data_IF_272029548091
#
_entry.id   IF_272029548091
#
_cell.length_a   1.000
_cell.length_b   1.000
_cell.length_c   1.000
_cell.angle_alpha   90.00
_cell.angle_beta   90.00
_cell.angle_gamma   90.00
#
_symmetry.space_group_name_H-M   'P 1'
#
loop_
_entity.id
_entity.type
_entity.pdbx_description
1 polymer ?
#
# COMPACT_ATOMS: atom_id res chain seq x y z
N UNK A 1 -6.50 -12.85 21.08
CA UNK A 1 -5.98 -12.17 20.32
C UNK A 1 -5.77 -12.49 19.39
N UNK A 2 -5.79 -11.60 17.70
CA UNK A 2 -5.35 -12.52 16.89
C UNK A 2 -4.06 -12.28 16.48
N UNK A 3 -3.95 -13.72 15.92
CA UNK A 3 -2.39 -13.75 15.20
C UNK A 3 -2.05 -13.15 13.86
N UNK A 4 -2.84 -12.29 12.81
CA UNK A 4 -2.54 -12.16 12.06
C UNK A 4 -3.12 -10.61 11.75
N UNK A 5 -2.52 -9.91 11.32
CA UNK A 5 -2.82 -8.29 10.96
C UNK A 5 -2.77 -8.44 9.73
N UNK A 6 -3.69 -7.20 9.24
CA UNK A 6 -4.08 -6.07 8.21
C UNK A 6 -3.95 -5.38 8.37
N UNK A 7 -3.24 -4.60 7.33
CA UNK A 7 -2.71 -2.87 7.62
C UNK A 7 -2.92 -2.41 6.01
N UNK A 8 -3.46 -0.95 6.16
CA UNK A 8 -3.55 -0.50 4.89
C UNK A 8 -2.95 1.23 5.56
N UNK A 9 -2.95 2.02 4.37
CA UNK A 9 -2.27 3.35 4.58
C UNK A 9 -3.55 4.24 3.99
N UNK A 10 -3.78 5.15 4.44
CA UNK A 10 -4.60 6.40 4.22
C UNK A 10 -4.14 7.93 4.48
N UNK A 11 -3.59 8.43 3.22
CA UNK A 11 -2.95 10.11 3.72
C UNK A 11 -3.18 10.50 2.42
N UNK A 12 -2.33 12.25 2.32
CA UNK A 12 -2.38 12.84 1.18
C UNK A 12 -3.75 13.39 0.91
N UNK A 13 -4.66 12.64 0.17
CA UNK A 13 -5.77 13.82 0.43
C UNK A 13 -7.17 12.90 0.48
N UNK A 14 -8.55 13.36 0.87
CA UNK A 14 -9.43 13.36 2.34
C UNK A 14 -10.23 12.57 1.48
N UNK A 15 -10.55 12.13 0.14
CA UNK A 15 -10.88 11.52 -0.75
C UNK A 15 -10.59 9.84 -0.48
N UNK A 16 -9.36 9.76 0.08
CA UNK A 16 -8.87 8.18 0.48
C UNK A 16 -9.28 7.88 1.51
N UNK A 17 -10.02 8.99 2.12
CA UNK A 17 -11.31 8.12 3.88
C UNK A 17 -11.91 7.51 2.97
N UNK A 18 -13.12 8.05 1.82
CA UNK A 18 -13.81 6.84 1.20
C UNK A 18 -13.46 5.70 0.48
N UNK A 19 -12.31 5.56 -0.01
CA UNK A 19 -12.04 4.33 -0.85
C UNK A 19 -11.52 2.97 0.49
N UNK A 20 -10.58 4.01 1.63
CA UNK A 20 -10.21 2.99 2.62
C UNK A 20 -11.70 2.49 3.63
N UNK A 21 -12.58 3.26 3.51
CA UNK A 21 -13.62 2.85 4.07
C UNK A 21 -14.39 1.44 3.64
N UNK A 22 -14.24 1.85 2.22
CA UNK A 22 -14.91 0.13 0.96
C UNK A 22 -13.96 -0.85 1.31
N UNK A 23 -12.57 -0.45 1.58
CA UNK A 23 -11.73 -1.40 2.22
C UNK A 23 -12.59 -2.13 3.53
N UNK A 24 -12.45 -1.05 4.68
CA UNK A 24 -12.95 -1.59 5.77
C UNK A 24 -14.34 -2.78 5.98
N UNK A 25 -14.93 -1.60 5.12
CA UNK A 25 -16.62 -2.53 5.24
C UNK A 25 -16.42 -3.73 4.20
N UNK A 26 -15.55 -3.99 3.30
CA UNK A 26 -15.33 -5.28 2.87
C UNK A 26 -14.56 -6.49 3.59
N UNK A 27 -13.61 -5.84 4.74
CA UNK A 27 -13.06 -6.86 5.21
C UNK A 27 -14.01 -7.21 6.57
N UNK A 28 -14.80 -6.21 6.89
CA UNK A 28 -15.65 -6.26 8.02
C UNK A 28 -17.02 -7.29 7.86
N UNK A 29 -17.15 -7.69 6.20
CA UNK A 29 -18.28 -8.40 5.87
C UNK A 29 -17.60 -9.77 5.18
N UNK A 30 -16.63 -9.89 5.36
CA UNK A 30 -15.33 -11.20 4.92
C UNK A 30 -15.49 -12.00 6.22
N UNK A 31 -16.01 -11.40 7.38
CA UNK A 31 -16.08 -12.57 8.83
C UNK A 31 -14.76 -12.95 9.55
N UNK A 32 -13.56 -12.40 8.91
CA UNK A 32 -12.23 -12.32 9.27
C UNK A 32 -12.18 -12.01 11.06
N UNK A 33 -11.32 -12.75 11.20
CA UNK A 33 -10.98 -12.69 12.31
C UNK A 33 -9.43 -12.02 12.89
N UNK A 34 -9.41 -11.42 11.97
CA UNK A 34 -7.38 -10.35 11.72
C UNK A 34 -7.93 -9.37 12.79
N UNK A 35 -6.74 -8.47 12.80
CA UNK A 35 -6.87 -7.38 13.26
C UNK A 35 -6.51 -6.37 11.96
N UNK A 36 -7.65 -5.60 11.86
CA UNK A 36 -7.00 -4.35 10.59
C UNK A 36 -6.82 -3.47 11.25
N UNK A 37 -5.75 -2.79 10.10
CA UNK A 37 -5.03 -1.46 11.09
C UNK A 37 -4.98 -0.31 9.96
N UNK A 38 -5.34 0.56 10.15
CA UNK A 38 -4.98 2.01 9.10
C UNK A 38 -4.15 3.21 9.89
N UNK A 39 -3.06 3.35 9.00
CA UNK A 39 -1.87 4.02 9.03
C UNK A 39 -2.74 5.15 8.70
N UNK A 40 -2.89 6.43 9.28
CA UNK A 40 -3.51 7.40 8.87
C UNK A 40 -3.22 8.97 9.49
N UNK A 41 -3.19 9.93 9.14
CA UNK A 41 -3.31 11.42 10.09
C UNK A 41 -4.46 11.61 10.94
N UNK A 42 -4.30 12.35 12.09
CA UNK A 42 -5.75 12.45 12.93
C UNK A 42 -6.64 12.74 12.54
N UNK A 43 -6.49 13.46 11.91
CA UNK A 43 -8.08 13.96 11.22
C UNK A 43 -8.35 13.17 10.42
N UNK A 44 -8.06 12.48 9.75
CA UNK A 44 -8.37 11.32 8.58
C UNK A 44 -9.14 10.41 9.51
N UNK A 45 -8.09 10.05 10.48
CA UNK A 45 -9.01 8.59 11.59
C UNK A 45 -10.37 9.39 12.09
N UNK A 46 -10.59 10.33 12.30
CA UNK A 46 -11.90 11.08 13.00
C UNK A 46 -12.85 10.58 11.77
N UNK A 47 -12.44 11.25 10.38
CA UNK A 47 -13.75 10.74 9.31
C UNK A 47 -13.90 9.19 8.70
N UNK A 48 -12.41 8.12 8.87
CA UNK A 48 -12.81 7.19 8.57
C UNK A 48 -13.58 6.34 9.82
N UNK A 49 -13.71 6.70 11.31
CA UNK A 49 -14.31 6.64 12.27
C UNK A 49 -15.80 6.54 12.13
N UNK A 50 -16.17 8.14 11.69
CA UNK A 50 -17.20 8.41 11.60
C UNK A 50 -17.81 7.71 10.47
N UNK A 51 -17.06 7.27 9.23
CA UNK A 51 -17.91 6.67 7.94
C UNK A 51 -18.20 5.15 8.49
N UNK A 52 -17.44 4.70 9.72
CA UNK A 52 -17.15 3.09 9.44
C UNK A 52 -17.29 2.82 10.98
N UNK A 53 -18.46 3.25 11.76
CA UNK A 53 -18.79 3.27 13.03
C UNK A 53 -18.55 2.03 13.89
N UNK A 54 -18.96 1.22 13.37
CA UNK A 54 -19.47 -0.23 14.02
C UNK A 54 -18.08 -1.31 13.82
N UNK A 55 -16.56 -0.47 12.93
CA UNK A 55 -15.56 -1.56 12.26
C UNK A 55 -14.86 -1.28 13.79
N UNK A 56 -14.23 -2.31 14.38
CA UNK A 56 -13.01 -2.96 15.31
C UNK A 56 -11.98 -2.48 14.13
N UNK A 57 -11.63 -1.11 14.61
CA UNK A 57 -10.22 -0.71 13.34
C UNK A 57 -9.26 -0.49 14.42
N UNK A 58 -8.06 -0.59 14.88
CA UNK A 58 -6.82 0.04 15.04
C UNK A 58 -6.24 0.83 14.10
N UNK A 59 -5.82 2.02 14.41
CA UNK A 59 -5.56 2.81 14.04
C UNK A 59 -4.07 3.24 14.36
N UNK A 60 -2.91 4.04 13.41
CA UNK A 60 -1.76 4.39 13.76
C UNK A 60 -1.67 5.71 13.17
N UNK A 61 -1.65 6.72 14.35
CA UNK A 61 -1.22 8.26 13.66
C UNK A 61 0.04 9.23 13.50
N UNK A 62 0.40 9.16 12.18
CA UNK A 62 1.26 9.76 11.33
C UNK A 62 1.27 10.90 11.01
N UNK A 63 1.48 12.12 11.25
CA UNK A 63 0.58 13.61 10.85
C UNK A 63 1.89 14.16 9.94
N UNK A 64 2.88 13.67 9.95
CA UNK A 64 4.22 14.07 8.51
C UNK A 64 3.90 13.62 7.30
N UNK A 65 3.67 12.63 7.41
CA UNK A 65 2.75 12.10 5.60
C UNK A 65 1.91 12.91 5.34
N UNK A 66 2.48 14.02 4.10
CA UNK A 66 1.44 15.02 3.73
C UNK A 66 1.40 14.95 2.08
N UNK A 67 2.36 13.86 1.38
CA UNK A 67 2.67 14.12 0.32
C UNK A 67 2.43 12.42 -0.57
N UNK A 68 1.94 12.54 -1.78
CA UNK A 68 2.05 11.05 -2.43
C UNK A 68 3.03 10.40 -2.20
N UNK A 69 4.57 10.71 -2.19
CA UNK A 69 5.51 9.87 -1.90
C UNK A 69 5.49 8.87 -0.73
N UNK A 70 5.51 10.37 0.18
CA UNK A 70 5.21 10.07 1.58
C UNK A 70 4.56 8.92 1.76
N UNK A 71 2.96 9.06 1.74
CA UNK A 71 1.81 8.03 1.45
C UNK A 71 2.19 6.71 1.02
N UNK A 72 2.96 6.52 -0.54
CA UNK A 72 3.23 5.24 -0.62
C UNK A 72 4.09 4.67 0.01
N UNK A 73 5.13 5.31 0.72
CA UNK A 73 6.41 4.53 1.22
C UNK A 73 6.06 4.30 2.26
N UNK A 74 5.03 4.96 3.03
CA UNK A 74 4.43 4.62 5.03
C UNK A 74 3.94 3.36 4.93
N UNK A 75 3.97 2.51 4.01
CA UNK A 75 3.38 1.07 4.18
C UNK A 75 4.95 0.67 4.58
N UNK A 76 6.04 0.53 4.83
CA UNK A 76 7.16 0.37 5.27
C UNK A 76 6.99 0.51 6.90
N UNK A 77 6.57 0.99 6.86
CA UNK A 77 6.70 1.85 8.32
C UNK A 77 5.68 1.27 9.65
N UNK A 78 5.62 -0.61 9.01
CA UNK A 78 4.41 -1.03 9.57
C UNK A 78 5.49 -1.50 11.15
N UNK A 79 6.82 -2.09 11.07
CA UNK A 79 7.38 -2.20 12.12
C UNK A 79 7.56 -1.22 13.30
N UNK A 80 7.03 -0.20 12.80
CA UNK A 80 7.47 0.97 13.91
C UNK A 80 5.81 0.59 15.17
N UNK A 81 4.69 0.08 14.30
CA UNK A 81 3.41 -0.40 15.30
C UNK A 81 3.62 -0.65 16.63
N UNK A 82 3.35 -0.38 17.49
CA UNK A 82 3.22 -0.45 19.23
C UNK A 82 2.61 -1.90 19.04
N UNK A 83 3.22 -2.97 19.54
CA UNK A 83 2.54 -4.32 19.85
C UNK A 83 2.57 -5.00 18.26
N UNK A 84 3.46 -4.62 17.92
CA UNK A 84 3.70 -5.41 16.18
C UNK A 84 4.26 -7.04 16.61
N UNK A 85 4.69 -7.03 17.63
CA UNK A 85 5.54 -8.19 18.08
C UNK A 85 4.46 -9.56 18.64
N UNK A 86 2.79 -9.11 19.16
CA UNK A 86 2.01 -9.82 18.87
C UNK A 86 1.36 -10.89 17.47
N UNK A 87 1.78 -10.01 16.43
CA UNK A 87 1.17 -10.86 15.23
C UNK A 87 2.20 -11.62 14.54
N UNK A 88 1.77 -12.97 14.09
CA UNK A 88 2.73 -14.37 13.61
C UNK A 88 2.96 -13.76 12.31
N UNK A 89 1.50 -13.12 11.06
CA UNK A 89 1.89 -13.12 9.96
C UNK A 89 1.00 -11.72 9.65
N UNK A 90 1.30 -10.95 8.48
CA UNK A 90 1.22 -9.59 8.19
C UNK A 90 0.77 -9.46 7.13
N UNK A 91 -0.04 -8.64 6.40
CA UNK A 91 -0.44 -8.52 5.44
C UNK A 91 -0.84 -7.22 5.13
N UNK A 92 -0.31 -6.89 4.05
CA UNK A 92 -0.82 -4.93 3.59
C UNK A 92 -1.50 -5.02 2.57
N UNK A 93 -2.65 -4.46 2.21
CA UNK A 93 -3.42 -3.92 0.82
C UNK A 93 -3.02 -2.90 1.04
N UNK A 94 -3.31 -2.43 -0.25
CA UNK A 94 -3.58 -1.41 -0.73
C UNK A 94 -4.84 -0.13 -0.59
N UNK A 95 -5.04 0.89 0.04
CA UNK A 95 -6.36 1.44 0.38
C UNK A 95 -7.60 1.12 -0.53
N UNK A 96 -7.11 1.03 -1.95
CA UNK A 96 -7.71 1.36 -3.23
C UNK A 96 -8.11 -0.59 -3.73
N UNK A 97 -8.24 -1.44 -2.68
CA UNK A 97 -8.51 -3.20 -2.66
C UNK A 97 -9.72 -2.96 -2.12
N UNK A 98 -10.48 -4.16 -2.26
CA UNK A 98 -11.73 -5.15 -1.66
C UNK A 98 -11.15 -6.18 -1.26
N UNK A 99 -11.40 -6.45 -0.48
CA UNK A 99 -11.63 -8.37 0.82
C UNK A 99 -13.07 -9.08 0.20
N UNK A 100 -12.69 -9.97 -0.53
CA UNK A 100 -14.14 -10.61 -1.09
C UNK A 100 -14.44 -11.54 -0.46
N UNK A 101 -13.56 -12.82 0.32
CA UNK A 101 -13.47 -13.47 1.51
C UNK A 101 -13.37 -13.41 2.73
N UNK A 102 -13.04 -13.94 4.06
CA UNK A 102 -12.14 -14.44 4.37
C UNK A 102 -10.45 -14.78 4.11
N UNK A 103 -9.62 -13.16 4.27
CA UNK A 103 -8.15 -13.74 4.06
C UNK A 103 -6.98 -14.25 4.78
N UNK A 104 -8.41 -15.38 6.14
CA UNK A 104 -7.26 -16.34 6.55
C UNK A 104 -6.42 -17.30 5.46
N UNK A 105 -7.39 -17.62 4.43
CA UNK A 105 -6.67 -18.48 2.96
C UNK A 105 -5.40 -17.63 2.37
N UNK A 106 -5.06 -16.22 2.66
CA UNK A 106 -4.00 -15.39 1.91
C UNK A 106 -3.07 -15.80 3.16
N UNK A 107 -3.16 -15.64 4.49
CA UNK A 107 -2.22 -16.09 5.73
C UNK A 107 -2.04 -17.44 6.25
N UNK A 108 -2.67 -17.82 5.05
CA UNK A 108 -2.44 -19.53 5.30
C UNK A 108 -1.21 -20.16 4.55
N UNK A 109 -1.35 -19.27 3.08
CA UNK A 109 -0.42 -19.54 2.25
C UNK A 109 1.00 -18.92 2.74
N UNK A 110 1.00 -18.03 3.54
CA UNK A 110 2.64 -17.87 4.09
C UNK A 110 3.13 -18.42 4.76
N UNK A 111 4.24 -19.71 4.01
CA UNK A 111 4.62 -20.29 4.62
C UNK A 111 6.14 -19.63 4.77
N UNK A 112 6.51 -19.28 3.86
CA UNK A 112 7.98 -18.81 4.19
C UNK A 112 8.53 -17.53 4.75
N UNK A 113 10.05 -17.44 4.92
CA UNK A 113 10.71 -16.55 5.21
C UNK A 113 10.95 -15.09 4.39
N UNK A 114 9.92 -15.03 3.63
CA UNK A 114 9.94 -14.16 2.40
C UNK A 114 8.59 -13.47 2.33
N UNK A 115 9.09 -12.36 1.68
CA UNK A 115 7.64 -11.70 1.53
C UNK A 115 7.22 -12.07 0.23
N UNK A 116 5.32 -12.17 -0.03
CA UNK A 116 4.32 -12.59 -0.97
C UNK A 116 3.91 -11.39 -1.41
N UNK A 117 3.85 -11.41 -2.47
CA UNK A 117 3.70 -10.22 -3.74
C UNK A 117 2.63 -10.96 -5.22
N UNK A 118 1.99 -10.11 -5.54
CA UNK A 118 1.33 -10.58 -7.09
C UNK A 118 2.35 -10.29 -8.10
N UNK A 119 2.64 -11.51 -8.38
CA UNK A 119 3.81 -11.11 -9.89
C UNK A 119 2.88 -10.28 -11.05
N UNK A 120 3.69 -9.60 -11.88
CA UNK A 120 2.51 -8.69 -12.72
C UNK A 120 3.68 -8.11 -13.71
N UNK A 121 3.92 -8.18 -14.75
CA UNK A 121 4.55 -7.58 -15.75
C UNK A 121 5.56 -8.03 -15.78
N UNK A 122 6.76 -7.51 -16.40
CA UNK A 122 8.46 -7.63 -16.58
C UNK A 122 8.96 -6.87 -16.03
N UNK A 123 10.17 -6.68 -15.61
CA UNK A 123 11.19 -5.85 -15.24
C UNK A 123 11.85 -5.12 -16.59
N UNK A 124 11.55 -5.58 -17.80
CA UNK A 124 12.12 -4.86 -19.54
C UNK A 124 11.22 -4.45 -19.66
N UNK A 125 9.97 -4.05 -19.40
CA UNK A 125 8.79 -3.21 -19.65
C UNK A 125 9.75 -1.69 -19.80
N UNK A 126 9.29 -0.84 -21.09
CA UNK A 126 9.76 0.17 -20.85
C UNK A 126 9.26 1.20 -20.42
N UNK A 127 8.29 1.10 -19.44
CA UNK A 127 7.79 1.32 -18.19
C UNK A 127 8.74 1.40 -16.98
N UNK A 128 8.91 2.03 -16.06
CA UNK A 128 10.29 1.87 -15.37
C UNK A 128 9.60 1.93 -14.06
N UNK A 129 8.10 1.14 -14.45
CA UNK A 129 6.80 0.75 -13.12
C UNK A 129 7.85 -0.41 -12.22
N UNK A 130 8.61 -1.32 -12.69
CA UNK A 130 9.17 -2.43 -12.42
C UNK A 130 10.73 -2.17 -11.99
N UNK A 131 11.21 -0.79 -12.22
CA UNK A 131 12.48 -0.44 -11.85
C UNK A 131 13.86 -0.90 -12.91
N UNK A 132 13.46 -1.17 -13.90
CA UNK A 132 14.31 -1.42 -14.96
C UNK A 132 15.62 -0.60 -14.97
N UNK A 133 15.77 0.47 -14.95
CA UNK A 133 16.75 1.42 -14.56
C UNK A 133 18.04 0.96 -13.58
N UNK A 134 17.02 0.58 -12.46
CA UNK A 134 18.05 0.29 -11.47
C UNK A 134 18.86 -1.27 -11.80
N UNK A 135 18.03 -2.47 -12.30
CA UNK A 135 18.54 -3.44 -12.54
C UNK A 135 19.07 -3.47 -13.47
N UNK A 136 19.35 -2.63 -14.97
CA UNK A 136 20.43 -2.25 -15.73
C UNK A 136 21.67 -1.77 -15.36
N UNK A 137 21.37 -1.20 -14.10
CA UNK A 137 22.42 -0.72 -13.63
C UNK A 137 23.85 -1.65 -12.53
N UNK A 138 23.49 -2.27 -12.08
CA UNK A 138 23.40 -3.16 -10.84
C UNK A 138 23.47 -4.51 -11.01
N UNK A 139 22.26 -5.17 -11.38
CA UNK A 139 22.10 -6.61 -11.93
C UNK A 139 21.30 -6.80 -12.99
N UNK A 140 21.76 -6.57 -14.09
CA UNK A 140 21.04 -6.83 -15.30
C UNK A 140 20.48 -8.45 -15.50
N UNK A 141 21.42 -9.17 -14.99
CA UNK A 141 21.08 -10.44 -14.97
C UNK A 141 19.20 -10.72 -14.46
N UNK A 142 18.77 -9.72 -13.87
CA UNK A 142 17.42 -10.08 -13.90
C UNK A 142 16.28 -9.67 -14.30
N UNK A 143 16.55 -9.05 -15.48
CA UNK A 143 15.90 -7.96 -16.16
C UNK A 143 14.45 -8.98 -17.12
N UNK A 144 15.38 -10.18 -16.96
CA UNK A 144 14.13 -11.10 -17.66
C UNK A 144 13.05 -11.92 -16.77
N UNK A 145 13.14 -11.19 -15.50
CA UNK A 145 12.14 -12.03 -14.13
C UNK A 145 10.75 -11.13 -14.60
N UNK A 146 9.90 -11.73 -13.73
CA UNK A 146 8.68 -10.82 -13.91
C UNK A 146 8.73 -10.00 -12.72
N UNK A 147 7.88 -8.52 -12.92
CA UNK A 147 7.69 -7.67 -12.23
C UNK A 147 7.12 -8.38 -10.74
N UNK A 148 6.46 -7.28 -10.16
CA UNK A 148 6.25 -7.39 -8.75
C UNK A 148 4.99 -6.22 -8.45
N UNK A 149 3.70 -6.44 -8.55
CA UNK A 149 3.00 -6.02 -7.71
C UNK A 149 3.21 -5.06 -5.72
N UNK A 150 3.44 -4.30 -5.75
CA UNK A 150 3.48 -3.41 -4.56
C UNK A 150 1.87 -3.68 -3.54
N UNK A 151 0.85 -4.22 -4.40
CA UNK A 151 -0.32 -3.42 -3.52
C UNK A 151 -0.85 -4.18 -2.53
N UNK A 152 -0.51 -5.69 -2.44
CA UNK A 152 -0.48 -6.69 -1.73
C UNK A 152 0.79 -7.25 -1.27
N UNK A 153 0.86 -7.12 0.42
CA UNK A 153 2.42 -7.54 0.32
C UNK A 153 2.11 -8.74 1.75
N UNK A 154 2.36 -9.89 1.55
CA UNK A 154 2.47 -10.67 2.86
C UNK A 154 3.47 -11.40 3.22
N UNK A 155 3.63 -11.51 4.70
CA UNK A 155 4.71 -11.91 5.31
C UNK A 155 4.64 -12.22 7.03
N UNK A 156 5.73 -12.87 7.22
CA UNK A 156 5.92 -13.60 8.52
C UNK A 156 6.49 -12.31 9.14
N UNK A 157 6.31 -12.13 10.70
CA UNK A 157 6.91 -10.92 11.39
C UNK A 157 8.13 -10.87 12.13
N UNK A 158 9.30 -11.14 11.19
CA UNK A 158 10.36 -11.54 11.76
C UNK A 158 11.22 -10.64 11.24
N UNK A 159 12.65 -10.79 11.72
CA UNK A 159 13.85 -9.29 11.94
C UNK A 159 14.34 -9.44 10.55
N UNK A 160 14.58 -10.55 9.59
CA UNK A 160 14.87 -9.95 8.31
C UNK A 160 14.01 -9.47 7.12
N UNK A 161 12.85 -9.64 7.28
CA UNK A 161 11.86 -8.29 6.37
C UNK A 161 11.85 -7.12 6.77
N UNK A 162 12.15 -7.17 8.16
CA UNK A 162 12.35 -5.52 8.96
C UNK A 162 13.27 -4.87 8.50
N UNK A 163 14.48 -5.37 9.00
CA UNK A 163 15.95 -4.85 8.08
C UNK A 163 15.74 -4.33 6.18
N UNK A 164 14.99 -5.30 5.53
CA UNK A 164 14.49 -5.48 4.25
C UNK A 164 13.98 -3.93 3.60
N UNK A 165 12.67 -3.89 4.37
CA UNK A 165 11.54 -2.30 4.68
C UNK A 165 12.49 -1.42 5.01
N UNK A 166 13.42 -1.61 6.02
CA UNK A 166 14.34 -0.19 6.39
C UNK A 166 15.12 0.07 5.50
N UNK A 167 15.76 -0.96 4.51
CA UNK A 167 16.56 -0.37 3.65
C UNK A 167 16.25 -0.21 2.28
N UNK A 168 14.97 -0.46 1.50
CA UNK A 168 13.91 0.00 0.27
C UNK A 168 13.59 0.82 0.97
N UNK A 169 12.85 1.80 2.06
CA UNK A 169 12.87 2.81 2.53
C UNK A 169 13.48 4.04 2.45
N UNK A 170 15.51 3.29 3.03
CA UNK A 170 16.28 4.83 2.67
C UNK A 170 16.50 4.76 1.28
N UNK A 171 17.03 3.62 0.54
CA UNK A 171 16.75 4.00 -0.58
C UNK A 171 16.00 4.87 -1.81
N UNK A 172 14.57 4.44 -1.15
CA UNK A 172 13.47 5.42 -1.85
C UNK A 172 13.98 7.01 -1.58
N UNK A 173 13.78 7.12 0.07
CA UNK A 173 14.26 8.58 0.08
C UNK A 173 15.42 9.36 -0.37
N UNK A 174 16.93 8.50 -0.43
CA UNK A 174 17.92 8.74 -1.42
C UNK A 174 17.49 8.83 -2.69
N UNK A 175 16.71 8.31 -3.09
CA UNK A 175 16.52 8.21 -5.02
C UNK A 175 15.79 9.65 -4.87
N UNK A 176 14.54 9.84 -4.43
CA UNK A 176 13.83 11.06 -4.19
C UNK A 176 14.58 12.27 -4.35
N UNK A 177 15.84 12.41 -3.34
CA UNK A 177 16.24 13.54 -3.11
C UNK A 177 16.85 13.43 -4.06
N UNK A 178 17.91 13.08 -5.12
CA UNK A 178 18.65 12.87 -6.27
C UNK A 178 17.89 12.98 -7.53
N UNK A 179 16.26 12.74 -7.46
CA UNK A 179 15.47 13.38 -8.49
C UNK A 179 15.40 12.09 -9.69
N UNK A 180 15.65 10.69 -9.42
CA UNK A 180 15.87 9.96 -10.26
C UNK A 180 15.23 9.02 -10.35
N UNK A 181 14.39 8.65 -10.07
CA UNK A 181 13.42 7.57 -10.96
C UNK A 181 12.27 8.17 -10.44
N UNK A 182 11.04 7.96 -11.88
CA UNK A 182 10.03 8.49 -11.90
C UNK A 182 8.74 7.65 -10.73
N UNK A 183 9.11 6.46 -10.54
CA UNK A 183 7.97 5.60 -9.92
C UNK A 183 8.55 5.30 -8.84
N UNK A 184 7.54 5.69 -8.00
CA UNK A 184 7.37 5.07 -6.55
C UNK A 184 8.17 4.64 -5.71
N UNK A 185 7.51 3.45 -4.86
CA UNK A 185 7.70 2.28 -3.80
C UNK A 185 8.70 0.91 -4.66
N UNK A 186 7.37 0.88 -5.91
CA UNK A 186 7.17 0.07 -6.52
C UNK A 186 8.86 -0.74 -7.02
N UNK A 187 9.22 0.20 -7.80
CA UNK A 187 10.57 -0.12 -8.58
C UNK A 187 11.95 -0.48 -7.33
N UNK A 188 11.99 -0.14 -5.79
CA UNK A 188 12.48 -0.31 -4.83
C UNK A 188 12.75 -1.92 -4.34
N UNK A 189 10.90 -2.22 -4.46
CA UNK A 189 10.53 -3.28 -3.86
C UNK A 189 11.43 -4.80 -4.37
N UNK A 190 10.81 -4.01 -6.24
CA UNK A 190 10.97 -5.11 -7.03
C UNK A 190 12.74 -5.38 -6.90
N UNK A 191 13.05 -4.28 -7.12
CA UNK A 191 14.91 -4.86 -6.90
C UNK A 191 15.65 -5.10 -5.85
N UNK A 192 15.14 -4.89 -4.05
CA UNK A 192 15.68 -4.95 -3.35
C UNK A 192 14.92 -6.69 -2.69
N UNK A 193 13.98 -7.11 -3.20
CA UNK A 193 13.15 -8.48 -2.90
C UNK A 193 13.63 -9.56 -4.01
N UNK A 194 13.83 -9.10 -5.55
CA UNK A 194 15.06 -10.14 -5.89
C UNK A 194 16.20 -10.45 -6.02
N UNK A 195 16.99 -9.06 -5.33
CA UNK A 195 18.14 -9.17 -5.40
C UNK A 195 18.43 -9.94 -4.15
N UNK A 196 17.81 -9.99 -2.96
CA UNK A 196 18.00 -10.75 -1.94
C UNK A 196 17.07 -12.35 -1.79
N UNK A 197 16.78 -12.40 -2.80
CA UNK A 197 15.93 -13.55 -3.52
C UNK A 197 15.17 -13.92 -2.20
N UNK A 198 14.16 -13.02 -1.97
CA UNK A 198 13.21 -12.42 -0.71
C UNK A 198 11.47 -12.27 -1.09
N UNK A 199 11.39 -12.79 -2.06
CA UNK A 199 9.64 -13.42 -3.02
C UNK A 199 9.45 -14.14 -3.53
N UNK A 200 7.97 -14.28 -2.51
CA UNK A 200 7.13 -15.16 -3.51
C UNK A 200 6.28 -14.62 -4.86
N UNK A 201 6.47 -14.66 -6.37
CA UNK A 201 5.37 -13.64 -6.58
C UNK A 201 3.96 -15.22 -7.10
N UNK A 202 4.32 -16.07 -7.12
CA UNK A 202 3.45 -17.50 -7.58
C UNK A 202 2.29 -17.60 -6.28
N UNK A 203 2.13 -17.41 -5.38
CA UNK A 203 1.08 -18.10 -4.78
C UNK A 203 0.27 -16.95 -4.28
N UNK A 204 0.57 -15.28 -4.49
CA UNK A 204 -0.73 -15.16 -4.11
C UNK A 204 -1.35 -14.39 -5.74
N UNK A 205 -1.27 -14.77 -7.01
CA UNK A 205 -1.38 -14.78 -8.29
C UNK A 205 -2.99 -15.11 -7.99
N UNK A 206 -3.51 -16.27 -7.73
CA UNK A 206 -4.63 -17.20 -7.42
C UNK A 206 -5.36 -16.23 -6.17
N UNK A 207 -4.88 -15.60 -5.43
CA UNK A 207 -5.32 -15.05 -4.58
C UNK A 207 -5.90 -13.71 -4.39
N UNK A 208 -4.73 -12.56 -5.32
CA UNK A 208 -5.11 -11.46 -5.83
C UNK A 208 -5.35 -10.93 -6.80
N UNK A 209 -5.90 -9.84 -7.41
CA UNK A 209 -5.19 -9.62 -8.75
C UNK A 209 -6.03 -8.19 -8.79
N UNK A 210 -5.20 -7.15 -9.66
CA UNK A 210 -5.54 -6.06 -10.16
C UNK A 210 -6.58 -5.88 -11.61
N UNK A 211 -7.22 -4.80 -11.02
CA UNK A 211 -8.60 -5.13 -12.07
C UNK A 211 -9.31 -6.07 -12.95
N UNK A 212 -9.96 -7.20 -11.95
CA UNK A 212 -10.47 -8.14 -12.70
C UNK A 212 -11.88 -7.77 -13.23
N UNK A 213 -12.50 -8.19 -13.46
CA UNK A 213 -14.13 -7.94 -13.74
C UNK A 213 -14.41 -8.46 -12.65
N UNK A 214 -15.89 -8.33 -12.36
CA UNK A 214 -16.58 -8.79 -11.25
C UNK A 214 -16.82 -11.06 -11.23
N UNK A 215 -16.85 -11.06 -12.84
CA UNK A 215 -17.36 -12.51 -13.14
C UNK A 215 -15.91 -13.38 -12.60
N UNK A 216 -14.92 -12.69 -13.35
CA UNK A 216 -13.63 -13.09 -12.98
C UNK A 216 -12.75 -13.16 -11.54
N UNK A 217 -13.46 -12.46 -11.01
CA UNK A 217 -13.39 -12.02 -9.67
C UNK A 217 -13.55 -13.60 -8.66
N UNK A 218 -15.21 -13.57 -9.13
CA UNK A 218 -16.05 -14.74 -8.49
C UNK A 218 -15.65 -15.75 -9.17
N UNK A 219 -15.50 -16.00 -10.32
CA UNK A 219 -14.64 -17.25 -11.15
C UNK A 219 -13.85 -17.50 -10.41
N UNK A 220 -12.72 -17.35 -10.42
CA UNK A 220 -11.42 -17.24 -10.10
C UNK A 220 -11.20 -17.32 -8.49
N UNK A 221 -12.45 -17.56 -7.71
CA UNK A 221 -12.30 -17.22 -6.05
C UNK A 221 -11.25 -16.15 -5.12
N UNK A 222 -11.17 -15.16 -6.07
CA UNK A 222 -10.21 -13.87 -5.21
C UNK A 222 -10.42 -13.47 -4.08
N UNK A 223 -9.49 -13.79 -3.13
CA UNK A 223 -9.75 -13.10 -2.13
C UNK A 223 -9.67 -11.75 -1.85
N UNK A 224 -8.53 -10.80 -2.68
CA UNK A 224 -8.39 -9.21 -2.92
C UNK A 224 -8.40 -8.95 -4.09
N UNK A 225 -9.10 -8.29 -4.45
CA UNK A 225 -9.32 -7.16 -5.87
C UNK A 225 -8.55 -5.81 -5.06
N UNK A 226 -8.23 -4.96 -6.62
CA UNK A 226 -7.54 -4.04 -6.23
C UNK A 226 -7.51 -3.11 -7.84
N UNK A 227 -7.76 -1.51 -7.63
CA UNK A 227 -8.12 -0.75 -8.57
C UNK A 227 -7.23 0.07 -8.89
N UNK A 228 -6.30 -0.52 -9.59
CA UNK A 228 -4.93 0.21 -9.86
C UNK A 228 -4.97 1.07 -11.04
N UNK A 229 -4.14 1.87 -11.01
CA UNK A 229 -3.48 2.83 -12.51
C UNK A 229 -4.54 3.77 -12.83
N UNK A 230 -5.32 3.93 -11.94
CA UNK A 230 -5.96 6.19 -12.32
C UNK A 230 -4.76 6.78 -11.69
N UNK A 231 -4.64 7.99 -12.36
CA UNK A 231 -3.47 8.72 -11.76
C UNK A 231 -4.05 9.78 -11.12
N UNK A 232 -3.93 9.61 -10.19
CA UNK A 232 -4.03 10.60 -9.38
C UNK A 232 -5.27 10.97 -8.12
N UNK A 233 -6.23 10.14 -8.99
CA UNK A 233 -8.07 11.24 -8.96
C UNK A 233 -8.09 9.76 -7.74
N UNK A 234 -8.29 9.99 -6.48
CA UNK A 234 -9.26 9.29 -5.42
C UNK A 234 -10.83 9.07 -6.02
N UNK A 235 -11.06 10.31 -6.63
CA UNK A 235 -12.78 9.87 -7.24
C UNK A 235 -12.83 8.93 -8.59
N UNK A 236 -11.98 8.59 -9.32
CA UNK A 236 -12.15 7.31 -10.12
C UNK A 236 -12.16 6.26 -9.64
N UNK A 237 -10.85 6.05 -8.60
CA UNK A 237 -11.23 4.72 -7.68
C UNK A 237 -12.20 4.65 -7.39
N UNK A 238 -12.58 5.39 -6.62
CA UNK A 238 -14.30 5.34 -6.06
C UNK A 238 -15.42 4.76 -7.25
N UNK A 239 -15.19 5.67 -8.28
CA UNK A 239 -16.08 5.07 -9.32
C UNK A 239 -16.14 3.48 -9.86
N UNK A 240 -14.52 3.12 -9.90
CA UNK A 240 -14.06 2.03 -10.33
C UNK A 240 -14.49 0.71 -9.25
N UNK A 241 -14.47 1.34 -7.93
CA UNK A 241 -15.11 0.60 -6.67
C UNK A 241 -16.60 0.34 -6.81
N UNK A 242 -17.32 1.05 -7.17
CA UNK A 242 -18.73 1.50 -7.12
C UNK A 242 -19.39 0.53 -7.72
N UNK A 243 -18.76 0.62 -9.30
CA UNK A 243 -19.25 -0.45 -10.60
C UNK A 243 -19.02 -1.87 -10.31
N UNK A 244 -17.41 -1.92 -9.63
CA UNK A 244 -17.39 -3.58 -9.53
C UNK A 244 -18.02 -3.74 -8.81
N UNK A 245 -18.75 -3.16 -7.20
CA UNK A 245 -19.33 -4.16 -6.49
C UNK A 245 -20.99 -4.35 -7.04
N UNK A 246 -21.70 -3.13 -7.97
CA UNK A 246 -22.77 -3.28 -8.28
C UNK A 246 -22.58 -4.71 -9.38
N UNK A 247 -21.80 -4.73 -10.10
CA UNK A 247 -20.96 -6.14 -11.09
C UNK A 247 -21.47 -7.29 -10.11
N UNK A 248 -21.00 -7.50 -9.47
CA UNK A 248 -20.80 -8.31 -8.07
C UNK A 248 -22.15 -8.76 -7.81
N UNK A 249 -23.26 -7.69 -7.64
CA UNK A 249 -24.78 -7.96 -7.08
C UNK A 249 -25.20 -8.85 -8.33
N UNK A 250 -25.04 -8.25 -9.53
CA UNK A 250 -25.58 -8.58 -10.61
C UNK A 250 -25.15 -10.35 -11.18
N UNK A 251 -23.62 -10.72 -10.88
CA UNK A 251 -23.20 -11.97 -10.83
C UNK A 251 -23.57 -12.52 -10.25
N UNK A 252 -23.78 -12.64 -8.85
CA UNK A 252 -24.34 -13.56 -8.05
C UNK A 252 -25.97 -13.66 -8.18
N UNK A 253 -26.76 -14.75 -8.80
CA UNK A 253 -27.82 -15.19 -9.32
C UNK A 253 -28.54 -14.72 -8.04
N UNK A 254 -29.22 -13.66 -7.79
CA UNK A 254 -30.67 -13.72 -6.90
C UNK A 254 -31.64 -12.82 -7.68
N UNK A 255 -32.83 -13.76 -6.78
CA UNK A 255 -34.63 -13.22 -7.33
C UNK A 255 -34.19 -11.85 -6.95
N UNK A 256 -34.61 -11.57 -8.28
CA UNK A 256 -35.70 -10.08 -8.94
C UNK A 256 -35.75 -9.01 -7.86
N UNK A 257 -35.76 -7.74 -8.56
CA UNK A 257 -36.37 -6.92 -8.62
C UNK A 257 -36.02 -5.29 -9.24
N UNK A 258 -36.22 -4.95 -10.07
CA UNK A 258 -36.54 -3.82 -11.16
C UNK A 258 -35.44 -2.14 -11.19
N UNK A 259 -35.85 -1.53 -11.50
CA UNK A 259 -34.39 -0.57 -11.67
C UNK A 259 -34.98 0.64 -11.45
N UNK A 260 -33.88 1.66 -10.94
CA UNK A 260 -34.10 3.59 -11.17
C UNK A 260 -32.72 4.30 -11.71
N UNK A 261 -32.99 4.89 -13.04
CA UNK A 261 -32.24 5.90 -13.40
C UNK A 261 -31.35 6.57 -13.09
N UNK A 262 -30.35 7.39 -14.17
CA UNK A 262 -29.40 7.19 -14.15
C UNK A 262 -29.11 8.89 -14.00
N UNK A 263 -28.40 9.71 -13.50
CA UNK A 263 -27.76 11.49 -13.58
C UNK A 263 -26.16 11.46 -14.12
N UNK A 264 -26.07 12.15 -14.77
CA UNK A 264 -25.40 12.94 -15.64
C UNK A 264 -24.39 13.83 -14.97
N UNK A 265 -22.73 13.74 -15.22
CA UNK A 265 -21.68 14.78 -14.07
C UNK A 265 -21.62 16.02 -14.72
N UNK A 266 -21.10 16.93 -14.29
CA UNK A 266 -20.64 18.31 -13.96
C UNK A 266 -19.30 18.54 -13.99
N UNK A 267 -18.93 19.52 -14.88
CA UNK A 267 -17.26 19.83 -15.27
C UNK A 267 -16.59 20.06 -14.08
N UNK A 268 -14.90 20.20 -14.35
CA UNK A 268 -14.05 19.93 -13.65
C UNK A 268 -13.17 21.44 -13.60
N UNK A 269 -12.61 21.73 -12.60
CA UNK A 269 -11.68 22.99 -12.07
C UNK A 269 -10.32 22.42 -12.42
N UNK A 270 -9.19 23.01 -12.65
CA UNK A 270 -7.41 23.19 -12.89
C UNK A 270 -6.85 23.57 -11.64
N UNK A 271 -6.35 22.86 -10.87
CA UNK A 271 -5.54 23.38 -9.17
C UNK A 271 -4.16 24.16 -9.64
N UNK A 272 -3.94 25.61 -8.82
CA UNK A 272 -3.04 26.55 -9.33
C UNK A 272 -1.58 26.76 -8.44
N UNK A 273 -0.55 27.14 -8.91
CA UNK A 273 1.01 27.36 -8.44
C UNK A 273 1.25 27.63 -6.95
N UNK A 274 0.18 27.83 -6.35
CA UNK A 274 0.52 27.55 -4.83
C UNK A 274 1.00 26.42 -4.08
N UNK A 275 0.92 25.45 -4.88
CA UNK A 275 1.16 24.41 -4.05
C UNK A 275 2.48 23.67 -3.99
N UNK A 276 3.29 24.32 -5.22
CA UNK A 276 4.69 24.14 -5.24
C UNK A 276 5.55 24.50 -4.27
N UNK A 277 5.19 25.88 -3.79
CA UNK A 277 6.10 27.24 -2.51
C UNK A 277 5.77 26.08 -1.25
N UNK A 278 4.41 25.68 -0.69
CA UNK A 278 4.33 24.84 0.48
C UNK A 278 5.11 23.47 0.17
N UNK A 279 4.94 23.11 -0.41
CA UNK A 279 5.88 21.92 -0.59
C UNK A 279 7.59 21.59 -0.36
N UNK A 280 8.49 23.10 -0.87
CA UNK A 280 9.26 23.91 -0.95
C UNK A 280 9.51 23.61 0.49
N UNK A 281 8.98 24.72 1.42
CA UNK A 281 9.28 25.02 2.63
C UNK A 281 9.07 24.27 3.64
N UNK A 282 8.38 22.64 3.61
CA UNK A 282 7.90 21.57 4.13
C UNK A 282 9.49 20.37 4.02
N UNK A 283 9.87 20.39 2.69
CA UNK A 283 10.86 20.20 2.53
C UNK A 283 12.07 20.61 2.99
N UNK A 284 12.24 21.98 3.52
CA UNK A 284 13.28 22.84 3.89
C UNK A 284 13.26 22.56 5.63
N UNK A 285 12.39 22.53 6.29
CA UNK A 285 11.89 21.99 7.88
C UNK A 285 12.21 20.40 7.73
N UNK A 286 11.90 19.45 7.08
CA UNK A 286 12.34 18.15 7.25
C UNK A 286 14.08 18.04 7.15
N UNK A 287 14.29 19.17 6.47
CA UNK A 287 15.77 18.81 5.84
C UNK A 287 16.48 19.13 7.33
N UNK A 288 16.30 20.34 7.99
CA UNK A 288 17.15 20.71 9.05
C UNK A 288 16.63 20.55 10.62
N UNK A 289 15.63 19.73 10.39
CA UNK A 289 15.66 18.47 11.31
C UNK A 289 16.00 17.58 11.25
N UNK A 290 16.49 17.12 10.37
CA UNK A 290 17.50 15.54 9.82
C UNK A 290 18.82 15.96 10.30
N UNK A 291 19.29 17.62 9.95
CA UNK A 291 20.49 18.01 9.88
C UNK A 291 20.56 18.29 11.55
N UNK A 292 19.91 18.48 12.31
CA UNK A 292 19.82 18.74 13.76
C UNK A 292 20.06 17.22 14.64
N UNK A 293 19.13 16.45 14.26
CA UNK A 293 19.34 14.88 14.34
C UNK A 293 20.59 14.32 14.05
N UNK A 294 21.00 14.80 13.50
CA UNK A 294 22.63 14.35 12.63
C UNK A 294 23.59 14.71 13.54
N UNK A 295 23.54 15.79 13.86
CA UNK A 295 24.53 16.52 14.60
C UNK A 295 24.38 16.39 16.18
N UNK A 296 23.35 15.82 16.68
CA UNK A 296 23.38 15.09 17.93
C UNK A 296 23.51 13.66 17.69
N UNK A 297 23.32 12.95 16.96
CA UNK A 297 24.36 11.51 16.67
C UNK A 297 25.18 11.65 16.50
N UNK A 298 26.29 12.67 16.01
CA UNK A 298 27.40 13.28 15.92
C UNK A 298 28.45 13.50 17.19
N UNK A 299 27.25 14.19 18.03
CA UNK A 299 28.05 14.74 19.69
C UNK A 299 28.03 13.17 20.15
N UNK A 300 26.92 12.38 20.27
CA UNK A 300 27.01 10.97 21.05
C UNK A 300 27.74 10.19 20.40
N UNK A 301 28.43 10.17 19.22
CA UNK A 301 29.40 9.53 18.97
C UNK A 301 30.69 9.71 19.26
N UNK A 302 31.07 10.93 19.72
CA UNK A 302 32.08 11.69 20.09
C UNK A 302 32.10 11.50 21.36
N UNK A 303 31.37 11.60 22.11
CA UNK A 303 31.04 11.07 23.46
C UNK A 303 31.57 9.97 23.89
N UNK A 304 31.26 8.84 23.46
CA UNK A 304 31.38 7.78 23.18
C UNK A 304 32.65 7.01 22.91
N UNK A 305 33.17 7.69 21.66
CA UNK A 305 34.93 7.55 21.56
C UNK A 305 35.61 7.82 22.43
N UNK A 306 35.27 9.24 23.24
CA UNK A 306 36.31 9.73 24.31
C UNK A 306 35.95 9.10 25.36
N UNK A 307 34.87 7.96 25.79
CA UNK A 307 35.22 6.98 27.24
C UNK A 307 36.05 5.90 26.83
#
# INVERSE_FOLDING_TARGET
>A
MSKYLIYTCCFHQEIYTDVVSNLINSFKKSGSTADFLVYTTTQYKEIIQAKCPDANVLFLEKNFYKTMNQARISKLDIFDYPGIEKYEKILYVDADSLILKDPECVFDSIQDDVVYVVGEGNILNEGEYWGRSLFLKENPEYTDREGMSAFVLGFKNIQTIKKLFIKIKQSFYLDMYQNKLRFYDQPFFNFYLLQNKMCNTETFKSLARSRPTPEIALKDGLAIVHFAGCPGHGNVKLELINEFKSGLVVATPSVVDTPSVVATPSVVDTPSVSVANETIFLLQQQLEEMRQKTAQLEELLRKQLNQ
#
